data_IF_582202684814
#
_entry.id   IF_582202684814
#
_cell.length_a   1.000
_cell.length_b   1.000
_cell.length_c   1.000
_cell.angle_alpha   90.00
_cell.angle_beta   90.00
_cell.angle_gamma   90.00
#
_symmetry.space_group_name_H-M   'P 1'
#
loop_
_entity.id
_entity.type
_entity.pdbx_description
1 polymer ?
#
# COMPACT_ATOMS: atom_id res chain seq x y z
N UNK A 1 -13.49 -12.22 -25.98
CA UNK A 1 -12.77 -11.47 -26.48
C UNK A 1 -11.81 -11.87 -27.84
N UNK A 2 -11.38 -11.13 -28.83
CA UNK A 2 -10.05 -11.49 -29.77
C UNK A 2 -9.07 -10.44 -29.07
N UNK A 3 -7.88 -11.11 -29.48
CA UNK A 3 -7.21 -10.68 -28.78
C UNK A 3 -6.29 -9.35 -30.20
N UNK A 4 -6.26 -8.34 -29.91
CA UNK A 4 -5.75 -7.24 -30.57
C UNK A 4 -4.48 -6.63 -30.51
N UNK A 5 -3.39 -6.97 -29.02
CA UNK A 5 -2.09 -7.06 -29.17
C UNK A 5 -1.51 -7.94 -28.84
N UNK A 6 -0.32 -8.33 -29.49
CA UNK A 6 0.41 -9.64 -28.45
C UNK A 6 1.82 -9.73 -28.31
N UNK A 7 2.22 -9.90 -27.72
CA UNK A 7 4.05 -9.91 -27.04
C UNK A 7 4.28 -8.41 -26.81
N UNK A 8 5.24 -7.62 -27.97
CA UNK A 8 5.77 -7.00 -27.39
C UNK A 8 4.83 -5.60 -27.99
N UNK A 9 4.11 -5.52 -28.68
CA UNK A 9 3.02 -4.94 -29.90
C UNK A 9 1.83 -4.52 -28.18
N UNK A 10 1.82 -5.23 -26.64
CA UNK A 10 1.48 -4.78 -25.18
C UNK A 10 1.04 -3.64 -24.91
N UNK A 11 1.06 -2.75 -24.38
CA UNK A 11 1.05 -1.22 -23.91
C UNK A 11 1.94 -1.64 -22.93
N UNK A 12 1.95 -2.74 -21.78
CA UNK A 12 2.78 -3.12 -21.02
C UNK A 12 4.47 -4.15 -21.17
N UNK A 13 4.57 -4.33 -22.78
CA UNK A 13 5.36 -4.53 -23.31
C UNK A 13 5.86 -3.40 -23.96
N UNK A 14 5.61 -2.51 -24.23
CA UNK A 14 5.93 -0.84 -24.55
C UNK A 14 6.80 -0.15 -24.04
N UNK A 15 5.80 -0.14 -22.74
CA UNK A 15 6.78 0.40 -21.76
C UNK A 15 7.88 -0.28 -21.00
N UNK A 16 8.30 -1.32 -21.06
CA UNK A 16 8.98 -2.19 -20.61
C UNK A 16 10.45 -1.67 -21.32
N UNK A 17 11.91 -1.11 -20.93
CA UNK A 17 12.68 -1.21 -21.92
C UNK A 17 13.72 -2.31 -21.66
N UNK A 18 14.46 -2.52 -22.74
CA UNK A 18 15.18 -3.47 -22.45
C UNK A 18 16.30 -4.32 -21.61
N UNK A 19 16.10 -5.33 -21.03
CA UNK A 19 17.47 -5.74 -20.23
C UNK A 19 19.13 -5.48 -20.64
N UNK A 20 19.26 -4.49 -20.06
CA UNK A 20 20.81 -3.29 -20.38
C UNK A 20 21.80 -4.80 -19.27
N UNK A 21 23.13 -4.96 -19.28
CA UNK A 21 24.11 -5.44 -18.54
C UNK A 21 24.21 -4.53 -17.49
N UNK A 22 24.26 -4.10 -16.66
CA UNK A 22 24.34 -3.38 -15.32
C UNK A 22 25.69 -3.75 -14.79
N UNK A 23 26.69 -2.91 -14.14
CA UNK A 23 27.74 -3.18 -13.66
C UNK A 23 27.99 -2.16 -11.88
N UNK A 24 28.28 -2.60 -11.29
CA UNK A 24 28.80 -2.73 -10.16
C UNK A 24 29.76 -0.71 -9.93
N UNK A 25 29.36 -0.34 -9.19
CA UNK A 25 30.25 1.27 -9.10
C UNK A 25 31.19 0.88 -8.67
N UNK A 26 31.66 -0.44 -7.19
CA UNK A 26 33.04 -0.67 -7.22
C UNK A 26 33.87 -0.88 -8.69
N UNK A 27 33.40 -2.03 -9.42
CA UNK A 27 34.20 -2.29 -10.64
C UNK A 27 34.23 -0.90 -11.69
N UNK A 28 33.51 0.05 -11.39
CA UNK A 28 34.21 1.26 -12.33
C UNK A 28 34.88 1.86 -11.48
N UNK A 29 35.15 2.15 -10.32
CA UNK A 29 35.90 2.47 -9.25
C UNK A 29 37.52 1.90 -9.47
N UNK A 30 37.05 0.53 -9.45
CA UNK A 30 38.47 -0.12 -9.72
C UNK A 30 39.18 0.07 -10.47
N UNK A 31 38.32 0.17 -12.04
CA UNK A 31 38.97 0.47 -13.57
C UNK A 31 40.02 1.87 -13.41
N UNK A 32 39.15 2.54 -12.78
CA UNK A 32 39.97 4.01 -12.88
C UNK A 32 41.40 3.71 -12.13
N UNK A 33 41.41 3.22 -10.57
CA UNK A 33 42.56 2.81 -9.59
C UNK A 33 43.43 2.13 -10.76
N UNK A 34 43.03 1.14 -11.55
CA UNK A 34 43.86 0.02 -12.19
C UNK A 34 44.59 1.05 -14.05
N UNK A 35 43.78 1.68 -14.30
CA UNK A 35 44.43 2.71 -14.80
C UNK A 35 45.70 3.54 -14.49
N UNK A 36 45.18 4.24 -13.28
CA UNK A 36 46.88 4.92 -11.96
C UNK A 36 47.81 3.82 -12.16
N UNK A 37 47.65 2.76 -11.74
CA UNK A 37 48.45 1.91 -11.81
C UNK A 37 49.42 1.61 -13.33
N UNK A 38 48.38 0.93 -14.22
CA UNK A 38 48.89 1.46 -15.93
C UNK A 38 50.05 2.10 -15.42
N UNK A 39 49.61 3.33 -15.36
CA UNK A 39 50.52 5.15 -15.68
C UNK A 39 51.09 5.03 -14.76
N UNK A 40 51.58 4.71 -13.99
CA UNK A 40 52.21 4.39 -12.93
C UNK A 40 53.41 3.66 -13.18
N UNK A 41 52.98 2.47 -13.51
CA UNK A 41 53.75 1.17 -13.92
C UNK A 41 55.04 1.91 -15.39
N UNK A 42 54.30 2.54 -16.28
CA UNK A 42 55.09 3.10 -17.26
C UNK A 42 56.15 4.21 -16.75
N UNK A 43 55.54 5.16 -15.74
CA UNK A 43 56.48 6.19 -15.65
C UNK A 43 57.66 5.41 -14.54
N UNK A 44 57.46 4.57 -13.71
CA UNK A 44 58.69 3.74 -13.11
C UNK A 44 59.28 3.56 -14.23
N UNK A 45 59.05 2.52 -15.04
CA UNK A 45 59.62 1.88 -15.83
C UNK A 45 60.34 3.06 -16.78
N UNK A 46 60.04 3.71 -17.47
CA UNK A 46 60.85 5.34 -17.90
C UNK A 46 61.72 5.98 -16.94
N UNK A 47 60.93 6.30 -15.40
CA UNK A 47 62.70 6.12 -15.04
C UNK A 47 63.53 5.64 -14.30
N UNK A 48 63.58 4.63 -14.09
CA UNK A 48 64.72 3.68 -14.21
C UNK A 48 65.30 3.22 -15.30
N UNK A 49 64.57 3.18 -16.41
CA UNK A 49 65.74 3.06 -17.73
C UNK A 49 66.31 4.48 -18.13
N UNK A 50 65.94 5.85 -17.83
CA UNK A 50 66.93 6.28 -17.84
C UNK A 50 67.55 6.53 -16.60
N UNK A 51 68.08 6.65 -15.10
CA UNK A 51 68.19 6.49 -14.09
C UNK A 51 69.90 5.67 -14.48
N UNK A 52 69.19 4.08 -15.51
CA UNK A 52 69.84 2.79 -15.84
C UNK A 52 71.01 3.86 -16.41
N UNK A 53 70.62 4.16 -17.85
CA UNK A 53 71.26 4.82 -18.67
C UNK A 53 72.64 6.14 -18.08
N UNK A 54 72.06 6.73 -17.27
CA UNK A 54 72.36 7.76 -16.97
C UNK A 54 73.48 7.29 -16.10
N UNK A 55 73.23 6.27 -15.35
CA UNK A 55 74.32 5.58 -14.47
C UNK A 55 75.08 4.77 -15.27
N UNK A 56 75.34 4.08 -16.22
CA UNK A 56 76.34 3.19 -16.93
C UNK A 56 76.91 4.41 -18.02
N UNK A 57 76.59 5.82 -18.15
CA UNK A 57 77.36 6.86 -18.63
C UNK A 57 78.54 7.65 -17.43
N UNK A 58 78.69 7.30 -16.32
CA UNK A 58 79.54 7.74 -15.09
C UNK A 58 80.63 6.65 -15.43
N UNK A 59 81.85 6.99 -14.28
CA UNK A 59 82.90 6.22 -14.40
C UNK A 59 82.22 4.64 -13.41
N UNK A 60 81.75 5.14 -12.57
CA UNK A 60 81.49 4.13 -11.80
C UNK A 60 80.27 2.75 -12.21
N UNK A 61 79.81 3.34 -13.58
CA UNK A 61 78.46 2.44 -13.99
C UNK A 61 78.90 1.12 -15.13
N UNK A 62 80.12 1.34 -15.05
CA UNK A 62 81.08 0.23 -15.88
C UNK A 62 82.02 -0.58 -15.22
N UNK A 63 81.40 -1.43 -14.26
CA UNK A 63 82.79 -2.50 -13.97
C UNK A 63 83.55 -3.54 -14.74
N UNK A 64 84.75 -3.22 -14.38
CA UNK A 64 85.70 -3.80 -15.34
C UNK A 64 85.61 -5.39 -15.92
N UNK A 65 84.38 -6.21 -15.13
CA UNK A 65 84.08 -7.48 -14.97
C UNK A 65 82.77 -7.46 -15.89
N UNK A 66 81.91 -6.62 -16.35
CA UNK A 66 80.76 -6.55 -17.28
C UNK A 66 80.95 -6.13 -18.38
N UNK A 67 80.88 -6.87 -19.47
CA UNK A 67 80.64 -6.34 -20.92
C UNK A 67 79.96 -5.87 -21.60
N UNK A 68 79.46 -4.29 -21.68
CA UNK A 68 78.26 -3.66 -22.18
C UNK A 68 78.51 -3.82 -23.76
N UNK A 69 77.52 -4.44 -24.28
CA UNK A 69 77.26 -4.09 -25.37
C UNK A 69 77.31 -2.76 -26.33
N UNK A 70 77.46 -2.16 -27.19
CA UNK A 70 77.34 -0.63 -27.81
C UNK A 70 76.03 -0.15 -27.39
N UNK A 71 75.82 1.03 -27.31
CA UNK A 71 74.34 1.69 -26.73
C UNK A 71 73.65 1.92 -28.20
N UNK A 72 72.83 1.32 -28.91
CA UNK A 72 71.93 1.49 -29.92
C UNK A 72 70.61 1.87 -29.56
N UNK A 73 70.00 2.69 -30.29
CA UNK A 73 68.38 2.91 -29.59
C UNK A 73 67.33 1.87 -29.90
N UNK A 74 67.69 0.84 -30.53
CA UNK A 74 66.81 -0.50 -30.62
C UNK A 74 67.06 -0.92 -28.80
N UNK A 75 68.66 -1.06 -28.41
CA UNK A 75 68.52 -1.50 -26.84
C UNK A 75 68.08 -0.82 -25.97
N UNK A 76 68.05 0.41 -26.11
CA UNK A 76 66.90 1.25 -24.91
C UNK A 76 65.58 0.62 -24.75
N UNK A 77 65.17 0.58 -26.43
CA UNK A 77 63.81 0.25 -26.30
C UNK A 77 63.33 -1.17 -26.00
N UNK A 78 64.52 -2.03 -26.12
CA UNK A 78 64.87 -3.53 -25.75
C UNK A 78 64.63 -3.36 -24.08
N UNK A 79 65.53 -3.27 -23.50
CA UNK A 79 65.61 -2.76 -21.93
C UNK A 79 64.22 -2.23 -21.16
N UNK A 80 64.08 -1.37 -22.13
CA UNK A 80 62.74 -0.72 -21.63
C UNK A 80 61.81 -1.89 -21.47
N UNK A 81 61.29 -2.75 -22.05
CA UNK A 81 60.45 -3.54 -22.60
C UNK A 81 60.81 -4.68 -21.76
N UNK A 82 62.01 -5.00 -21.74
CA UNK A 82 62.13 -5.84 -20.55
C UNK A 82 62.24 -5.77 -18.94
N UNK A 83 62.08 -4.42 -18.86
CA UNK A 83 61.88 -3.75 -17.19
C UNK A 83 60.12 -3.76 -17.25
N UNK A 84 59.38 -3.71 -18.53
CA UNK A 84 58.04 -3.10 -18.03
C UNK A 84 57.62 -4.82 -17.96
N UNK A 85 58.00 -5.83 -18.72
CA UNK A 85 57.66 -7.03 -18.66
C UNK A 85 57.82 -7.35 -16.47
N UNK A 86 58.94 -6.92 -16.39
CA UNK A 86 59.22 -7.42 -14.78
C UNK A 86 58.47 -6.48 -14.14
N UNK A 87 58.24 -5.37 -14.50
CA UNK A 87 57.30 -4.75 -13.64
C UNK A 87 55.81 -4.73 -13.76
N UNK A 88 55.64 -5.69 -14.48
CA UNK A 88 54.05 -6.28 -14.59
C UNK A 88 53.09 -6.89 -13.74
N UNK A 89 53.86 -7.65 -12.84
CA UNK A 89 53.70 -8.20 -11.55
C UNK A 89 52.35 -7.36 -10.56
N UNK A 90 53.13 -5.80 -11.03
CA UNK A 90 52.26 -4.87 -9.88
C UNK A 90 51.03 -4.62 -10.18
N UNK A 91 50.35 -5.24 -11.59
CA UNK A 91 48.96 -5.54 -11.82
C UNK A 91 48.64 -6.96 -11.27
N UNK A 92 47.70 -6.94 -10.54
CA UNK A 92 47.61 -8.84 -10.40
C UNK A 92 46.39 -9.05 -11.01
N UNK A 93 46.52 -9.66 -11.90
CA UNK A 93 45.72 -10.27 -13.10
C UNK A 93 44.69 -10.66 -12.51
N UNK A 94 44.96 -11.41 -10.99
CA UNK A 94 43.69 -12.33 -10.48
C UNK A 94 42.51 -11.34 -9.58
N UNK A 95 42.64 -9.92 -9.83
CA UNK A 95 41.77 -9.07 -9.31
C UNK A 95 40.50 -8.84 -9.53
N UNK A 96 40.25 -9.14 -10.81
CA UNK A 96 38.82 -9.50 -11.38
C UNK A 96 38.47 -10.27 -10.94
N UNK A 97 39.00 -11.59 -11.33
CA UNK A 97 38.27 -12.48 -11.07
C UNK A 97 37.72 -12.80 -9.27
N UNK A 98 38.53 -12.64 -8.33
CA UNK A 98 38.36 -12.45 -7.12
C UNK A 98 37.33 -11.89 -6.43
N UNK A 99 37.20 -10.63 -7.30
CA UNK A 99 35.95 -9.95 -7.17
C UNK A 99 34.49 -10.36 -7.26
N UNK A 100 34.29 -10.78 -9.04
CA UNK A 100 33.37 -12.27 -9.33
C UNK A 100 33.19 -12.90 -8.50
N UNK A 101 34.16 -13.70 -7.87
CA UNK A 101 34.36 -15.12 -6.97
C UNK A 101 33.50 -14.24 -5.54
N UNK A 102 34.11 -13.51 -5.36
CA UNK A 102 33.15 -12.42 -3.72
C UNK A 102 31.83 -12.67 -3.83
N UNK A 103 32.04 -11.67 -5.40
CA UNK A 103 29.51 -11.07 -5.81
C UNK A 103 29.11 -12.55 -5.50
N UNK A 104 29.66 -13.68 -6.15
CA UNK A 104 28.69 -15.18 -6.42
C UNK A 104 28.79 -15.55 -5.00
N UNK A 105 29.66 -15.82 -4.04
CA UNK A 105 29.78 -16.44 -2.81
C UNK A 105 28.41 -15.64 -1.82
N UNK A 106 28.95 -14.00 -2.19
CA UNK A 106 27.49 -13.20 -1.08
C UNK A 106 26.06 -13.59 -2.22
N UNK A 107 26.11 -13.13 -3.38
CA UNK A 107 24.57 -13.91 -3.86
C UNK A 107 23.97 -15.26 -3.44
N UNK A 108 24.83 -16.11 -3.04
CA UNK A 108 24.71 -17.62 -2.82
C UNK A 108 24.32 -17.52 -1.20
N UNK A 109 24.97 -16.60 -0.34
CA UNK A 109 24.77 -16.86 0.87
C UNK A 109 23.43 -16.04 0.99
N UNK A 110 22.90 -15.11 0.86
CA UNK A 110 21.82 -14.03 0.41
C UNK A 110 20.62 -14.86 0.10
N UNK A 111 21.07 -15.92 -1.02
CA UNK A 111 19.75 -16.86 -1.67
C UNK A 111 19.43 -17.73 -0.76
N UNK A 112 20.51 -18.45 0.56
CA UNK A 112 20.13 -19.14 1.61
C UNK A 112 20.04 -19.17 2.75
N UNK A 113 19.55 -17.32 2.80
CA UNK A 113 19.51 -17.23 4.47
C UNK A 113 17.78 -17.44 4.46
N UNK A 114 17.74 -17.98 5.90
CA UNK A 114 16.32 -18.16 6.41
C UNK A 114 15.45 -17.04 6.46
N UNK A 115 16.27 -15.99 7.16
CA UNK A 115 15.70 -14.57 7.45
C UNK A 115 15.15 -13.65 6.32
N UNK A 116 15.38 -14.39 4.68
CA UNK A 116 15.08 -13.87 3.79
C UNK A 116 14.07 -15.10 3.13
N UNK A 117 13.48 -16.02 3.20
CA UNK A 117 12.33 -16.67 3.64
C UNK A 117 10.87 -16.36 3.74
N UNK A 118 9.93 -16.19 2.67
CA UNK A 118 8.50 -16.36 3.00
C UNK A 118 7.57 -17.33 3.01
N UNK A 119 7.35 -18.08 4.36
CA UNK A 119 6.63 -18.79 4.80
C UNK A 119 4.99 -19.15 4.17
N UNK A 120 4.66 -18.09 3.76
CA UNK A 120 3.02 -17.62 3.29
C UNK A 120 3.06 -18.22 1.72
N UNK A 121 4.08 -17.78 0.89
CA UNK A 121 4.05 -17.69 -0.32
C UNK A 121 5.12 -18.80 -0.68
N UNK A 122 6.01 -19.35 0.42
CA UNK A 122 7.11 -20.22 0.76
C UNK A 122 8.01 -20.15 -0.67
N UNK A 123 8.36 -19.02 -0.67
CA UNK A 123 9.19 -18.18 -1.65
C UNK A 123 10.92 -17.55 -0.79
N UNK A 124 12.21 -17.84 -1.46
CA UNK A 124 12.80 -17.53 -0.91
C UNK A 124 13.56 -16.64 -1.90
N UNK A 125 14.63 -15.80 -0.74
CA UNK A 125 15.33 -14.61 -1.67
C UNK A 125 16.11 -14.74 -2.70
N UNK A 126 15.35 -14.70 -4.33
CA UNK A 126 16.31 -15.10 -5.24
C UNK A 126 17.41 -14.32 -6.01
N UNK A 127 18.56 -13.87 -6.10
CA UNK A 127 19.63 -13.29 -6.82
C UNK A 127 19.86 -13.28 -8.10
N UNK A 128 19.06 -12.47 -9.01
CA UNK A 128 19.42 -12.58 -10.45
C UNK A 128 20.77 -11.96 -11.12
N UNK A 129 21.06 -10.88 -10.27
CA UNK A 129 22.32 -10.46 -11.03
C UNK A 129 22.95 -10.57 -9.91
N UNK A 130 24.10 -11.61 -9.51
CA UNK A 130 25.14 -11.85 -8.73
C UNK A 130 26.11 -10.35 -8.83
N UNK A 131 26.28 -9.98 -9.84
CA UNK A 131 27.81 -8.97 -9.92
C UNK A 131 26.96 -7.67 -9.31
N UNK A 132 25.94 -7.68 -8.94
CA UNK A 132 25.23 -5.98 -7.90
C UNK A 132 25.49 -6.65 -6.41
N UNK A 133 25.40 -7.69 -6.11
CA UNK A 133 25.21 -8.18 -4.65
C UNK A 133 26.12 -7.06 -3.58
N UNK A 134 27.42 -6.63 -4.11
CA UNK A 134 28.13 -5.46 -3.29
C UNK A 134 27.59 -3.89 -3.14
N UNK A 135 26.20 -3.66 -3.73
CA UNK A 135 26.20 -2.37 -4.69
C UNK A 135 24.09 -2.08 -3.46
N UNK A 136 23.91 -3.59 -2.93
CA UNK A 136 23.01 -3.73 -1.74
C UNK A 136 23.64 -2.35 -0.32
N UNK A 137 24.91 -2.38 0.10
CA UNK A 137 25.47 -1.83 0.99
C UNK A 137 25.58 -0.28 0.37
N UNK A 138 25.27 0.08 -0.56
CA UNK A 138 25.99 1.93 -1.08
C UNK A 138 24.37 2.60 -1.63
N UNK A 139 23.13 1.39 -1.42
CA UNK A 139 21.93 2.09 -2.14
C UNK A 139 21.42 3.66 -1.12
N UNK A 140 21.54 4.50 -1.23
CA UNK A 140 20.98 5.97 -0.58
C UNK A 140 19.68 5.80 -0.35
N UNK A 141 19.37 6.14 -1.94
CA UNK A 141 17.47 6.01 -2.54
C UNK A 141 17.03 4.65 -2.45
N UNK A 142 16.26 4.61 -1.98
CA UNK A 142 15.02 3.12 -2.09
C UNK A 142 13.45 3.35 -3.12
N UNK A 143 13.40 3.71 -3.95
CA UNK A 143 12.27 3.85 -4.92
C UNK A 143 11.23 2.94 -4.57
N UNK A 144 9.90 3.08 -4.07
CA UNK A 144 9.28 1.78 -3.42
C UNK A 144 7.52 1.98 -4.25
N UNK A 145 7.06 1.38 -4.56
CA UNK A 145 5.91 1.33 -5.43
C UNK A 145 5.16 0.81 -3.82
N UNK A 146 3.49 1.72 -3.83
CA UNK A 146 2.73 1.42 -3.12
C UNK A 146 2.27 0.50 -3.30
N UNK A 147 1.19 -0.05 -3.98
CA UNK A 147 0.65 -1.22 -4.22
C UNK A 147 1.40 -2.63 -4.51
N UNK A 148 1.20 -3.53 -3.37
CA UNK A 148 1.57 -4.68 -3.45
C UNK A 148 3.51 -4.72 -3.58
N UNK A 149 3.83 -3.98 -2.89
CA UNK A 149 5.32 -3.19 -2.06
C UNK A 149 4.91 -3.60 -0.57
N UNK A 150 4.66 -1.80 -0.62
CA UNK A 150 4.46 -1.37 0.78
C UNK A 150 2.80 -1.72 1.24
N UNK A 151 1.62 -2.11 0.51
CA UNK A 151 0.56 -2.76 0.86
C UNK A 151 0.19 -3.78 0.63
N UNK A 152 -0.62 -5.20 1.18
CA UNK A 152 -1.01 -6.31 0.55
C UNK A 152 -2.43 -6.26 -0.28
N UNK A 153 -2.96 -5.04 -0.72
CA UNK A 153 -4.10 -5.16 -1.50
C UNK A 153 -5.25 -5.72 -0.90
N UNK A 154 -4.91 -5.91 0.81
CA UNK A 154 -6.36 -6.46 1.28
C UNK A 154 -6.82 -4.66 2.50
N UNK A 155 -7.71 -4.79 1.88
CA UNK A 155 -8.80 -3.90 2.72
C UNK A 155 -9.69 -4.32 3.95
N UNK A 156 -9.47 -3.97 5.30
CA UNK A 156 -9.91 -4.05 6.66
C UNK A 156 -10.75 -2.83 6.85
N UNK A 157 -12.25 -2.83 7.08
CA UNK A 157 -12.46 -1.93 7.99
C UNK A 157 -12.32 -2.17 9.28
N UNK A 158 -11.92 -1.05 9.76
CA UNK A 158 -11.24 -0.82 11.24
C UNK A 158 -12.33 0.14 12.58
N UNK A 159 -12.76 1.21 11.82
CA UNK A 159 -13.57 2.05 12.94
C UNK A 159 -14.61 2.99 12.05
N UNK A 160 -15.76 2.89 12.92
CA UNK A 160 -16.54 4.10 12.44
C UNK A 160 -16.78 5.09 13.68
N UNK A 161 -17.11 6.30 13.49
CA UNK A 161 -17.80 7.51 14.13
C UNK A 161 -19.22 7.95 13.69
N UNK A 162 -20.35 8.54 14.90
CA UNK A 162 -21.68 8.43 14.74
C UNK A 162 -21.71 10.22 14.90
N UNK A 163 -22.62 10.85 14.60
CA UNK A 163 -22.53 12.10 14.70
C UNK A 163 -23.19 12.66 15.83
N UNK A 164 -22.59 13.48 16.87
CA UNK A 164 -23.08 14.31 18.30
C UNK A 164 -22.64 12.90 19.07
N UNK A 165 -21.72 11.93 18.77
CA UNK A 165 -21.22 11.13 20.03
C UNK A 165 -19.69 11.61 19.94
N UNK A 166 -19.12 11.73 21.13
CA UNK A 166 -17.83 11.64 21.33
C UNK A 166 -16.80 9.68 21.58
N UNK A 167 -17.64 9.33 20.90
CA UNK A 167 -17.02 7.99 21.07
C UNK A 167 -16.87 7.29 19.71
N UNK A 168 -15.88 6.84 19.25
CA UNK A 168 -15.48 5.87 18.52
C UNK A 168 -15.39 4.27 18.34
N UNK A 169 -16.09 3.73 17.34
CA UNK A 169 -16.09 2.16 17.29
C UNK A 169 -15.51 1.60 16.52
N UNK A 170 -14.65 0.56 17.47
CA UNK A 170 -13.50 0.02 16.57
C UNK A 170 -13.53 -1.25 16.72
N UNK A 171 -14.08 -1.92 15.28
CA UNK A 171 -14.36 -3.21 15.17
C UNK A 171 -12.70 -4.09 15.17
N UNK A 172 -12.56 -5.45 15.75
CA UNK A 172 -11.76 -5.73 16.13
C UNK A 172 -11.99 -7.28 15.82
N UNK A 173 -10.86 -8.15 15.74
CA UNK A 173 -11.99 -9.54 15.22
C UNK A 173 -12.94 -10.59 16.15
N UNK A 174 -12.50 -10.10 17.76
CA UNK A 174 -13.24 -10.59 18.31
C UNK A 174 -14.45 -9.81 19.27
N UNK A 175 -14.90 -8.74 18.32
CA UNK A 175 -16.32 -8.33 18.51
C UNK A 175 -16.10 -6.97 17.82
N UNK A 176 -17.18 -5.92 18.72
CA UNK A 176 -17.08 -4.59 18.34
C UNK A 176 -16.76 -3.70 19.77
N UNK A 177 -16.14 -2.96 19.78
CA UNK A 177 -15.88 -2.14 21.22
C UNK A 177 -15.76 -0.42 21.00
N UNK A 178 -16.34 -0.22 21.86
CA UNK A 178 -17.00 1.51 21.97
C UNK A 178 -15.68 2.11 22.79
N UNK A 179 -14.79 3.16 22.45
CA UNK A 179 -13.98 3.93 22.71
C UNK A 179 -14.68 4.92 23.14
N UNK A 180 -14.86 5.51 24.49
CA UNK A 180 -14.81 6.86 24.82
C UNK A 180 -13.70 7.81 24.84
N UNK A 181 -13.45 9.32 24.70
CA UNK A 181 -12.81 10.18 24.97
C UNK A 181 -11.45 10.07 24.27
N UNK A 182 -11.46 9.11 22.60
CA UNK A 182 -10.13 9.39 22.25
C UNK A 182 -8.95 10.34 21.71
N UNK A 183 -8.78 11.67 22.30
CA UNK A 183 -8.20 12.90 22.07
C UNK A 183 -6.73 12.23 21.00
N UNK A 184 -6.49 11.17 21.29
CA UNK A 184 -5.77 10.63 19.86
C UNK A 184 -5.93 9.35 19.89
N UNK A 185 -6.47 8.81 18.29
CA UNK A 185 -6.81 7.20 17.91
C UNK A 185 -4.98 6.88 17.77
N UNK A 186 -4.22 7.44 18.35
CA UNK A 186 -2.66 7.09 17.77
C UNK A 186 -2.64 5.64 18.78
N UNK A 187 -3.14 5.24 19.63
CA UNK A 187 -3.14 4.53 20.97
C UNK A 187 -4.33 3.51 20.14
N UNK A 188 -4.58 3.38 19.19
CA UNK A 188 -5.52 2.17 18.71
C UNK A 188 -4.72 1.30 17.98
N UNK A 189 -3.69 1.79 17.08
CA UNK A 189 -2.67 0.65 16.58
C UNK A 189 -1.56 0.48 17.24
N UNK A 190 -1.34 0.85 18.42
CA UNK A 190 -0.06 0.18 19.44
C UNK A 190 -0.59 -1.07 20.38
N UNK A 191 -1.68 -1.83 20.49
CA UNK A 191 -1.89 -2.92 21.60
C UNK A 191 -1.82 -4.25 21.03
N UNK A 192 -0.22 -4.74 20.16
CA UNK A 192 -0.14 -5.70 20.73
C UNK A 192 1.14 -5.94 19.68
N UNK A 193 2.30 -5.70 20.54
CA UNK A 193 3.55 -6.19 20.89
C UNK A 193 4.16 -6.37 22.14
N UNK A 194 3.81 -8.03 22.29
CA UNK A 194 4.21 -8.18 23.49
C UNK A 194 4.61 -9.43 23.26
N UNK A 195 6.03 -9.84 22.12
CA UNK A 195 6.82 -10.74 21.75
C UNK A 195 8.24 -10.07 21.02
N UNK A 196 8.90 -9.43 22.17
CA UNK A 196 10.23 -9.65 21.66
C UNK A 196 10.88 -10.83 20.56
N UNK A 197 11.67 -11.05 19.69
CA UNK A 197 12.96 -11.45 19.18
C UNK A 197 13.64 -10.93 19.61
N UNK A 198 14.16 -11.44 20.37
CA UNK A 198 16.17 -11.25 20.76
C UNK A 198 16.97 -11.52 19.41
N UNK A 199 17.21 -10.08 19.50
CA UNK A 199 18.48 -10.09 18.31
C UNK A 199 19.82 -8.86 18.21
N UNK A 200 20.51 -9.24 18.84
CA UNK A 200 22.13 -8.64 18.77
C UNK A 200 22.30 -7.21 17.57
N UNK A 201 22.97 -6.04 18.95
CA UNK A 201 23.44 -4.75 18.09
C UNK A 201 22.71 -4.00 18.22
N UNK A 202 22.51 -3.10 18.70
CA UNK A 202 22.70 -1.27 18.31
C UNK A 202 24.16 -1.20 17.83
N UNK A 203 24.18 -0.37 16.99
CA UNK A 203 25.11 0.44 16.48
C UNK A 203 24.97 1.33 15.48
N UNK A 204 24.08 1.35 14.22
CA UNK A 204 23.86 2.01 13.57
C UNK A 204 23.07 3.73 13.24
N UNK A 205 22.45 3.28 14.16
CA UNK A 205 20.95 4.42 13.83
C UNK A 205 21.94 5.76 14.68
N UNK A 206 22.99 5.83 15.26
CA UNK A 206 22.99 7.25 15.68
C UNK A 206 24.22 7.77 14.46
N UNK A 207 24.35 7.43 13.35
CA UNK A 207 24.65 8.44 12.30
C UNK A 207 23.83 9.26 11.58
N UNK A 208 22.42 9.10 11.28
CA UNK A 208 21.84 10.22 11.06
C UNK A 208 21.20 10.96 11.65
N UNK A 209 21.27 11.37 12.52
CA UNK A 209 20.44 12.37 13.37
C UNK A 209 21.45 13.67 13.56
N UNK A 210 22.47 14.20 13.40
CA UNK A 210 23.09 15.25 13.56
C UNK A 210 23.30 16.32 12.29
N UNK A 211 22.00 16.91 12.37
CA UNK A 211 22.23 18.50 12.29
C UNK A 211 20.20 18.97 12.64
N UNK A 212 20.32 19.49 14.21
CA UNK A 212 19.43 20.82 13.86
C UNK A 212 19.67 21.02 15.65
N UNK A 213 19.30 21.96 15.45
CA UNK A 213 19.59 22.34 17.34
C UNK A 213 18.71 22.82 18.03
N UNK A 214 19.57 22.73 19.66
CA UNK A 214 18.97 22.85 20.61
C UNK A 214 18.11 24.24 21.10
N UNK A 215 16.99 24.16 20.97
CA UNK A 215 16.81 25.21 22.30
C UNK A 215 15.97 24.53 23.76
N UNK A 216 16.31 25.01 24.97
CA UNK A 216 15.96 24.58 25.84
C UNK A 216 14.83 24.98 26.23
N UNK A 217 13.76 24.41 27.29
CA UNK A 217 13.20 24.59 28.48
C UNK A 217 12.77 23.51 29.59
N UNK A 218 13.37 23.20 30.18
CA UNK A 218 13.42 22.05 31.41
C UNK A 218 12.18 23.37 32.31
N UNK A 219 11.42 22.53 33.62
CA UNK A 219 10.25 23.11 34.15
C UNK A 219 8.89 23.04 34.07
N UNK A 220 8.01 22.04 33.54
CA UNK A 220 6.99 21.82 34.88
C UNK A 220 6.59 19.97 34.79
N UNK A 221 7.45 20.08 36.26
CA UNK A 221 7.01 18.61 36.68
C UNK A 221 5.47 18.93 37.51
N UNK A 222 4.42 18.45 36.91
CA UNK A 222 3.39 18.20 37.53
C UNK A 222 1.82 17.97 36.26
N UNK A 223 1.77 16.89 35.87
CA UNK A 223 0.48 16.78 35.85
C UNK A 223 0.33 15.27 35.49
N UNK A 224 0.39 14.17 36.50
CA UNK A 224 -0.23 13.09 36.52
C UNK A 224 -2.04 12.89 36.12
N UNK A 225 -1.91 13.87 34.85
CA UNK A 225 -3.39 13.39 34.48
C UNK A 225 -3.68 11.90 33.76
N UNK A 226 -4.03 11.10 34.20
CA UNK A 226 -4.08 9.34 33.83
C UNK A 226 -5.55 9.40 33.16
N UNK A 227 -5.47 9.73 31.74
CA UNK A 227 -6.32 9.64 30.90
C UNK A 227 -6.62 8.49 30.55
N UNK A 228 -7.22 7.54 31.01
CA UNK A 228 -7.60 6.26 30.73
C UNK A 228 -8.70 6.18 29.92
N UNK A 229 -8.73 5.91 28.93
CA UNK A 229 -9.20 5.78 27.73
C UNK A 229 -9.76 4.37 27.60
N UNK A 230 -11.45 3.69 28.20
CA UNK A 230 -11.88 2.83 28.12
C UNK A 230 -12.46 2.38 27.36
N UNK A 231 -12.13 1.13 26.71
CA UNK A 231 -12.69 0.31 25.92
C UNK A 231 -13.77 -0.55 26.27
N UNK A 232 -15.23 -0.02 25.80
CA UNK A 232 -16.27 -1.14 26.38
C UNK A 232 -16.78 -1.99 25.21
N UNK A 233 -16.56 -3.19 25.73
CA UNK A 233 -17.36 -4.28 24.35
C UNK A 233 -19.17 -3.57 23.81
N UNK A 234 -19.38 -3.59 23.07
CA UNK A 234 -20.75 -3.14 22.53
C UNK A 234 -21.58 -4.52 21.89
N UNK A 235 -22.64 -4.75 23.20
CA UNK A 235 -23.76 -5.46 23.36
C UNK A 235 -24.92 -5.41 22.53
N UNK A 236 -25.59 -4.14 22.54
CA UNK A 236 -26.74 -3.94 21.39
C UNK A 236 -26.22 -2.18 20.74
N UNK A 237 -27.03 -2.28 19.71
CA UNK A 237 -26.57 -1.05 18.59
C UNK A 237 -27.43 -0.25 18.53
N UNK A 238 -27.14 1.23 19.09
CA UNK A 238 -28.17 2.19 19.39
C UNK A 238 -28.85 2.53 17.39
N UNK A 239 -30.06 2.77 17.88
CA UNK A 239 -30.64 2.95 16.54
C UNK A 239 -30.01 3.60 15.13
N UNK A 240 -29.22 4.74 15.91
CA UNK A 240 -28.19 5.55 14.83
C UNK A 240 -27.42 4.48 14.50
N UNK A 241 -26.85 3.72 14.95
CA UNK A 241 -25.52 2.74 14.55
C UNK A 241 -26.73 1.54 13.70
N UNK A 242 -27.62 1.05 14.02
CA UNK A 242 -28.29 0.18 13.10
C UNK A 242 -29.03 0.77 11.21
N UNK A 243 -28.81 2.04 11.72
CA UNK A 243 -29.28 2.77 10.63
C UNK A 243 -28.19 3.12 9.62
N UNK A 244 -26.86 3.55 10.49
CA UNK A 244 -25.39 3.39 9.62
C UNK A 244 -25.09 2.31 9.00
N UNK A 245 -25.24 0.83 9.62
CA UNK A 245 -24.96 -0.20 9.13
C UNK A 245 -26.14 -0.90 7.88
N UNK A 246 -27.30 -0.30 8.18
CA UNK A 246 -28.36 -0.90 7.32
C UNK A 246 -28.00 -0.13 5.87
N UNK A 247 -27.48 1.51 6.01
CA UNK A 247 -26.90 2.26 4.63
C UNK A 247 -25.75 1.27 4.06
N UNK A 248 -24.44 1.01 5.03
CA UNK A 248 -23.51 0.15 4.89
C UNK A 248 -23.63 -1.17 3.64
N UNK A 249 -24.74 -1.67 4.44
CA UNK A 249 -24.93 -2.80 3.87
C UNK A 249 -26.30 -2.72 2.37
N UNK A 250 -26.85 -2.13 2.66
CA UNK A 250 -27.47 -1.25 0.78
C UNK A 250 -26.62 -0.35 0.09
N UNK A 251 -26.12 0.97 0.48
CA UNK A 251 -24.96 1.12 -0.21
C UNK A 251 -24.13 0.84 -1.25
N UNK A 252 -24.19 0.15 -1.92
CA UNK A 252 -23.03 -1.03 -2.48
C UNK A 252 -23.51 -1.59 -4.02
N UNK A 253 -22.84 -2.11 -4.84
CA UNK A 253 -22.39 -2.73 -6.15
C UNK A 253 -22.11 -4.72 -5.68
N UNK A 254 -22.60 -4.64 -4.81
CA UNK A 254 -21.75 -6.38 -4.63
C UNK A 254 -22.85 -7.09 -4.59
N UNK A 255 -22.21 -8.24 -5.17
CA UNK A 255 -22.74 -9.65 -5.62
C UNK A 255 -22.40 -10.56 -4.47
N UNK A 256 -23.84 -11.38 -3.70
CA UNK A 256 -23.79 -12.03 -2.69
C UNK A 256 -23.47 -13.79 -3.59
N UNK A 257 -23.09 -14.51 -3.29
CA UNK A 257 -22.78 -16.22 -3.64
C UNK A 257 -23.20 -16.78 -2.36
N UNK A 258 -24.21 -17.78 -2.42
CA UNK A 258 -24.36 -18.39 -1.56
C UNK A 258 -24.15 -19.61 -1.88
N UNK A 259 -23.02 -20.52 -0.86
CA UNK A 259 -23.02 -21.79 -0.87
C UNK A 259 -23.23 -22.71 0.79
N UNK A 260 -23.26 -23.46 0.54
CA UNK A 260 -23.28 -24.30 1.79
C UNK A 260 -22.04 -25.23 1.84
N UNK A 261 -21.78 -25.05 2.41
CA UNK A 261 -20.62 -25.61 2.94
C UNK A 261 -21.10 -27.26 2.80
N UNK A 262 -20.34 -28.46 2.30
CA UNK A 262 -20.62 -29.66 2.47
C UNK A 262 -19.87 -30.20 3.70
N UNK A 263 -19.28 -29.56 4.22
CA UNK A 263 -18.85 -30.60 5.42
C UNK A 263 -19.70 -30.03 6.97
N UNK A 264 -19.92 -28.76 7.22
CA UNK A 264 -20.77 -28.05 8.13
C UNK A 264 -22.08 -27.93 7.80
N UNK A 265 -22.38 -27.88 6.61
CA UNK A 265 -24.06 -28.16 6.23
C UNK A 265 -24.78 -26.19 6.68
N UNK A 266 -23.68 -25.29 7.04
CA UNK A 266 -23.67 -24.25 7.12
C UNK A 266 -23.70 -23.16 6.02
N UNK A 267 -24.48 -22.16 5.87
CA UNK A 267 -24.47 -21.13 4.78
C UNK A 267 -23.06 -20.22 4.68
N UNK A 268 -22.51 -20.57 3.69
CA UNK A 268 -21.40 -19.34 3.91
C UNK A 268 -22.08 -18.99 2.57
N UNK A 269 -21.44 -17.45 2.55
CA UNK A 269 -21.70 -16.25 1.80
C UNK A 269 -20.75 -15.68 1.20
N UNK A 270 -20.26 -15.82 0.10
CA UNK A 270 -19.10 -15.00 -0.85
C UNK A 270 -19.66 -13.84 -1.22
N UNK A 271 -18.77 -12.76 -1.15
CA UNK A 271 -18.96 -11.51 -1.53
C UNK A 271 -18.47 -11.38 -3.00
N UNK A 272 -18.66 -10.04 -4.07
CA UNK A 272 -17.85 -10.28 -5.19
C UNK A 272 -17.78 -8.60 -5.37
N UNK A 273 -16.81 -7.88 -5.19
CA UNK A 273 -17.17 -6.99 -5.48
C UNK A 273 -16.49 -5.84 -6.82
N UNK A 274 -16.56 -4.55 -7.36
CA UNK A 274 -15.75 -4.05 -8.43
C UNK A 274 -14.59 -3.72 -7.22
N UNK A 275 -14.73 -3.20 -6.22
CA UNK A 275 -13.65 -2.35 -5.54
C UNK A 275 -13.47 -3.15 -4.10
N UNK A 276 -12.11 -3.01 -3.68
CA UNK A 276 -11.88 -3.96 -2.10
C UNK A 276 -12.58 -3.07 -1.33
N UNK A 277 -12.73 -1.71 -1.13
CA UNK A 277 -13.37 -1.06 0.02
C UNK A 277 -14.57 -1.23 -0.07
N UNK A 278 -15.42 -1.47 -0.94
CA UNK A 278 -16.61 -2.57 -0.59
C UNK A 278 -17.16 -3.32 -0.08
N UNK A 279 -16.04 -4.49 -0.30
CA UNK A 279 -16.17 -5.44 -0.20
C UNK A 279 -15.73 -5.31 1.72
N UNK A 280 -14.57 -4.70 2.55
CA UNK A 280 -14.19 -4.31 3.48
C UNK A 280 -15.82 -4.15 4.31
N UNK A 281 -16.20 -3.39 3.54
CA UNK A 281 -17.68 -2.44 4.49
C UNK A 281 -18.56 -3.82 4.85
N UNK A 282 -18.79 -4.31 3.53
CA UNK A 282 -20.14 -5.22 3.91
C UNK A 282 -19.87 -6.76 4.66
N UNK A 283 -18.14 -6.62 4.16
CA UNK A 283 -18.07 -7.88 5.59
C UNK A 283 -17.81 -7.74 7.12
N UNK A 284 -17.62 -6.18 6.92
CA UNK A 284 -17.41 -5.68 8.66
C UNK A 284 -19.15 -5.43 8.68
N UNK A 285 -19.80 -5.09 8.04
CA UNK A 285 -21.62 -5.58 8.25
C UNK A 285 -21.86 -6.50 8.43
N UNK A 286 -21.59 -7.59 8.11
CA UNK A 286 -21.75 -8.95 8.23
C UNK A 286 -21.41 -9.64 9.79
N UNK A 287 -19.87 -9.33 10.27
CA UNK A 287 -19.34 -9.33 11.55
C UNK A 287 -20.57 -8.63 12.66
N UNK A 288 -21.10 -7.49 12.39
CA UNK A 288 -22.16 -6.89 12.96
C UNK A 288 -23.15 -7.22 13.17
N UNK A 289 -23.68 -8.22 12.61
CA UNK A 289 -24.80 -9.03 12.46
C UNK A 289 -25.75 -8.11 11.18
N UNK A 290 -25.39 -7.36 10.52
CA UNK A 290 -25.80 -7.19 8.92
C UNK A 290 -25.64 -7.74 7.79
N UNK A 291 -25.88 -9.01 7.68
CA UNK A 291 -25.32 -10.13 6.52
C UNK A 291 -26.25 -9.57 5.16
N UNK A 292 -25.63 -9.29 4.03
CA UNK A 292 -26.38 -8.72 2.70
C UNK A 292 -26.22 -10.34 2.38
N UNK A 293 -26.99 -10.70 1.97
CA UNK A 293 -28.30 -11.77 1.38
C UNK A 293 -27.99 -12.51 -0.12
N UNK A 294 -28.11 -10.74 -0.81
CA UNK A 294 -28.41 -10.94 -2.16
C UNK A 294 -29.87 -10.34 -2.92
N UNK A 295 -30.10 -10.84 -3.69
CA UNK A 295 -31.39 -10.27 -4.49
C UNK A 295 -32.29 -10.98 -4.53
N UNK A 296 -33.61 -10.94 -4.22
CA UNK A 296 -35.02 -11.77 -3.87
C UNK A 296 -35.05 -12.67 -5.64
N UNK A 297 -34.88 -12.89 -6.27
CA UNK A 297 -35.09 -13.10 -7.72
C UNK A 297 -36.57 -14.06 -7.57
N UNK A 298 -37.41 -14.50 -6.58
CA UNK A 298 -38.39 -15.02 -6.19
C UNK A 298 -39.74 -13.97 -6.33
N UNK A 299 -39.38 -12.85 -6.23
CA UNK A 299 -40.43 -11.63 -6.17
C UNK A 299 -40.92 -11.37 -7.31
N UNK A 300 -41.50 -12.07 -8.32
CA UNK A 300 -41.63 -11.38 -9.45
C UNK A 300 -43.57 -11.02 -9.53
N UNK A 301 -43.56 -10.18 -9.25
CA UNK A 301 -44.90 -9.40 -9.15
C UNK A 301 -45.50 -8.86 -10.24
N UNK A 302 -45.51 -9.80 -11.27
CA UNK A 302 -46.19 -9.19 -12.58
C UNK A 302 -45.32 -8.72 -13.53
N UNK A 303 -45.98 -7.56 -14.15
CA UNK A 303 -44.67 -7.73 -15.90
C UNK A 303 -43.55 -6.34 -15.14
N UNK A 304 -43.84 -6.04 -13.26
CA UNK A 304 -42.39 -5.10 -12.87
C UNK A 304 -41.40 -5.86 -11.88
N UNK A 305 -40.37 -6.46 -12.25
CA UNK A 305 -38.81 -6.78 -11.60
C UNK A 305 -38.90 -5.94 -10.78
N UNK A 306 -38.86 -6.01 -9.50
CA UNK A 306 -38.64 -5.30 -8.17
C UNK A 306 -37.25 -5.91 -7.67
N UNK A 307 -35.86 -5.20 -8.05
CA UNK A 307 -34.20 -5.18 -7.18
C UNK A 307 -35.14 -5.44 -5.38
N UNK A 308 -35.30 -6.39 -5.33
CA UNK A 308 -35.08 -6.50 -3.72
C UNK A 308 -34.77 -7.31 -2.86
N UNK A 309 -33.23 -6.29 -2.12
CA UNK A 309 -32.53 -6.78 -1.73
C UNK A 309 -32.81 -6.97 0.09
N UNK A 310 -32.17 -8.69 -0.03
CA UNK A 310 -32.28 -9.20 1.06
C UNK A 310 -31.19 -8.44 2.17
N UNK A 311 -31.66 -8.13 3.46
CA UNK A 311 -30.66 -7.87 4.96
C UNK A 311 -30.94 -9.39 5.75
N UNK A 312 -30.01 -9.82 6.43
CA UNK A 312 -29.99 -10.58 7.69
C UNK A 312 -29.86 -10.06 8.89
N UNK A 313 -30.53 -9.51 9.68
CA UNK A 313 -30.46 -8.98 10.90
C UNK A 313 -30.17 -10.21 12.04
N UNK A 314 -29.35 -10.46 12.61
CA UNK A 314 -28.68 -11.18 13.76
C UNK A 314 -28.52 -10.04 15.21
N UNK A 315 -29.64 -9.78 15.72
CA UNK A 315 -29.62 -8.67 17.07
C UNK A 315 -28.59 -9.32 18.15
N UNK A 316 -28.33 -10.32 17.97
CA UNK A 316 -27.53 -11.52 18.80
C UNK A 316 -26.09 -11.91 18.45
N UNK A 317 -25.49 -11.15 17.23
CA UNK A 317 -24.57 -11.07 16.32
C UNK A 317 -23.29 -10.79 17.19
N UNK A 318 -23.12 -9.50 18.16
CA UNK A 318 -22.37 -9.34 18.90
C UNK A 318 -22.27 -9.73 20.79
N UNK A 319 -23.63 -10.60 20.70
CA UNK A 319 -23.59 -10.84 22.42
C UNK A 319 -23.69 -12.37 22.49
N UNK A 320 -22.58 -12.81 22.44
CA UNK A 320 -21.92 -14.03 22.58
C UNK A 320 -22.70 -15.71 23.48
N UNK A 321 -23.02 -14.42 24.44
CA UNK A 321 -23.93 -14.81 25.81
C UNK A 321 -25.82 -15.35 25.56
N UNK A 322 -26.23 -14.55 24.88
CA UNK A 322 -27.50 -14.94 24.14
C UNK A 322 -28.03 -16.24 23.67
N UNK A 323 -28.18 -17.08 24.01
CA UNK A 323 -28.80 -18.24 23.18
C UNK A 323 -30.14 -18.05 22.87
N UNK A 324 -30.31 -17.62 21.94
CA UNK A 324 -31.42 -17.41 20.91
C UNK A 324 -31.03 -16.96 19.67
N UNK A 325 -31.01 -17.42 18.19
CA UNK A 325 -31.00 -16.43 17.01
C UNK A 325 -32.34 -15.51 16.69
N UNK A 326 -32.61 -14.94 17.26
CA UNK A 326 -34.06 -14.40 16.54
C UNK A 326 -32.79 -13.93 14.97
N UNK A 327 -33.18 -14.41 13.77
CA UNK A 327 -32.67 -13.79 12.64
C UNK A 327 -33.90 -13.34 11.94
N UNK A 328 -34.02 -11.68 11.96
CA UNK A 328 -35.15 -11.27 11.05
C UNK A 328 -34.44 -11.00 9.85
N UNK A 329 -35.35 -11.33 8.60
CA UNK A 329 -34.69 -10.92 6.87
C UNK A 329 -35.64 -9.69 6.77
N UNK A 330 -34.86 -8.43 6.60
CA UNK A 330 -35.50 -7.67 5.81
C UNK A 330 -35.24 -7.58 4.40
N UNK A 331 -36.49 -7.11 3.78
CA UNK A 331 -36.55 -7.18 2.16
C UNK A 331 -36.40 -5.29 2.01
N UNK A 332 -35.66 -4.90 1.10
CA UNK A 332 -35.74 -3.21 0.43
C UNK A 332 -35.49 -3.63 -0.52
N UNK A 333 -36.79 -2.68 -1.10
CA UNK A 333 -36.84 -2.38 -2.51
C UNK A 333 -35.86 -1.47 -3.13
N UNK A 334 -34.98 -1.96 -4.32
CA UNK A 334 -33.87 -0.93 -4.71
C UNK A 334 -34.51 -0.45 -5.77
N UNK A 335 -34.85 1.43 -6.00
CA UNK A 335 -35.37 1.46 -7.30
C UNK A 335 -34.36 1.88 -8.34
N UNK A 336 -33.34 2.52 -7.59
CA UNK A 336 -32.38 3.32 -8.13
C UNK A 336 -30.73 2.97 -7.47
N UNK A 337 -29.67 2.74 -8.09
CA UNK A 337 -28.53 2.69 -7.81
C UNK A 337 -28.02 3.84 -8.89
N UNK A 338 -27.54 5.02 -8.24
CA UNK A 338 -26.41 5.72 -8.49
C UNK A 338 -25.30 5.16 -7.94
N UNK A 339 -24.52 5.13 -9.41
CA UNK A 339 -23.00 4.19 -9.00
C UNK A 339 -22.19 5.58 -8.94
N UNK A 340 -20.97 5.67 -8.21
CA UNK A 340 -19.65 6.35 -8.23
C UNK A 340 -18.88 6.60 -9.40
N UNK A 341 -18.81 7.64 -9.34
CA UNK A 341 -18.14 8.61 -10.67
C UNK A 341 -17.15 9.37 -9.80
N UNK A 342 -15.99 9.29 -10.14
CA UNK A 342 -14.63 10.27 -9.89
C UNK A 342 -15.23 11.84 -9.70
N UNK A 343 -16.13 12.27 -10.63
CA UNK A 343 -16.65 13.50 -10.77
C UNK A 343 -16.97 13.83 -9.22
N UNK A 344 -18.36 13.26 -8.85
CA UNK A 344 -18.73 13.41 -7.91
C UNK A 344 -18.27 12.61 -6.44
N UNK A 345 -17.39 11.97 -6.23
CA UNK A 345 -17.05 11.01 -5.29
C UNK A 345 -17.68 10.99 -4.28
N UNK A 346 -18.88 10.20 -4.92
CA UNK A 346 -20.09 9.73 -4.23
C UNK A 346 -20.87 8.18 -4.78
N UNK A 347 -21.60 7.46 -4.11
CA UNK A 347 -22.42 6.15 -4.45
C UNK A 347 -23.62 6.74 -3.64
N UNK A 348 -24.89 6.71 -3.98
CA UNK A 348 -26.20 6.69 -3.78
C UNK A 348 -27.19 5.51 -4.14
N UNK A 349 -27.98 5.04 -3.60
CA UNK A 349 -28.98 4.36 -3.77
C UNK A 349 -30.19 4.81 -3.08
N UNK A 350 -31.22 4.57 -3.91
CA UNK A 350 -32.89 5.07 -3.94
C UNK A 350 -33.61 3.82 -2.88
N UNK A 351 -33.94 3.47 -2.12
CA UNK A 351 -34.29 2.61 -1.77
C UNK A 351 -35.89 2.72 -0.43
N UNK A 352 -36.62 1.50 -0.78
CA UNK A 352 -38.06 1.49 0.11
C UNK A 352 -38.07 0.53 1.04
N UNK A 353 -38.21 0.88 2.47
CA UNK A 353 -38.35 -0.02 3.42
C UNK A 353 -39.87 -0.99 3.10
N UNK A 354 -39.97 -2.12 4.05
CA UNK A 354 -41.36 -3.01 4.20
C UNK A 354 -42.37 -2.14 4.54
N UNK A 355 -42.27 -1.21 5.36
CA UNK A 355 -42.96 -0.54 5.73
C UNK A 355 -43.40 0.90 4.96
N UNK A 356 -43.07 0.74 3.64
CA UNK A 356 -43.33 2.18 3.05
C UNK A 356 -42.48 3.22 2.83
N UNK A 357 -41.55 3.56 3.81
CA UNK A 357 -40.41 4.84 4.12
C UNK A 357 -39.63 4.46 2.77
N UNK A 358 -39.55 5.75 2.25
CA UNK A 358 -38.70 5.88 1.14
C UNK A 358 -36.83 6.77 1.59
N UNK A 359 -36.05 6.21 1.15
CA UNK A 359 -34.67 6.21 1.57
C UNK A 359 -34.26 6.75 0.59
N UNK A 360 -33.19 7.68 0.25
CA UNK A 360 -32.06 7.91 0.08
C UNK A 360 -30.69 8.08 0.81
N UNK A 361 -30.26 6.64 0.36
CA UNK A 361 -28.64 5.81 1.06
C UNK A 361 -27.70 6.78 0.46
N UNK A 362 -26.81 7.22 0.99
CA UNK A 362 -25.66 7.51 0.25
C UNK A 362 -23.89 7.76 0.98
N UNK A 363 -23.39 6.90 0.24
CA UNK A 363 -21.66 7.19 0.66
C UNK A 363 -20.52 7.99 -0.29
N UNK A 364 -19.53 8.31 0.43
CA UNK A 364 -18.21 8.90 -0.43
C UNK A 364 -17.42 10.06 0.79
N UNK A 365 -16.70 10.87 -0.18
CA UNK A 365 -15.90 11.99 0.14
C UNK A 365 -16.32 12.70 1.12
N UNK A 366 -16.02 13.20 1.96
CA UNK A 366 -15.96 14.14 3.10
C UNK A 366 -16.66 15.47 2.25
N UNK A 367 -15.89 15.92 1.50
CA UNK A 367 -16.01 17.30 0.26
C UNK A 367 -16.88 17.14 -0.43
N UNK A 368 -17.53 15.99 -0.67
CA UNK A 368 -18.68 16.03 -1.57
C UNK A 368 -20.19 15.91 -0.61
N UNK A 369 -19.90 15.18 0.40
CA UNK A 369 -20.86 14.39 1.23
C UNK A 369 -21.32 15.78 2.48
N UNK A 370 -20.47 16.72 2.73
CA UNK A 370 -20.82 17.93 3.43
C UNK A 370 -20.88 19.58 3.00
N UNK A 371 -21.22 18.86 1.53
CA UNK A 371 -21.36 20.27 0.76
C UNK A 371 -22.52 20.92 1.00
N UNK A 372 -22.24 22.26 1.25
CA UNK A 372 -23.37 23.28 2.01
C UNK A 372 -25.19 23.42 1.48
N UNK A 373 -24.93 22.73 0.07
CA UNK A 373 -26.11 22.79 -0.86
C UNK A 373 -26.86 21.11 -0.35
N UNK A 374 -25.89 20.38 0.39
CA UNK A 374 -26.84 19.09 0.20
C UNK A 374 -27.08 18.61 2.31
N UNK A 375 -26.00 19.27 2.46
CA UNK A 375 -26.41 19.23 3.85
C UNK A 375 -27.37 20.46 4.60
N UNK A 376 -27.80 21.56 4.01
CA UNK A 376 -28.17 22.77 4.76
C UNK A 376 -29.19 22.34 6.05
N UNK A 377 -29.77 21.32 6.39
CA UNK A 377 -30.65 21.07 7.38
C UNK A 377 -29.27 20.57 8.63
N UNK A 378 -28.00 19.99 8.13
CA UNK A 378 -27.48 19.86 9.14
C UNK A 378 -26.10 20.67 9.99
N UNK A 379 -27.09 20.42 11.23
CA UNK A 379 -26.24 21.92 11.89
C UNK A 379 -25.00 21.88 11.41
N UNK A 380 -24.21 23.30 11.99
CA UNK A 380 -22.56 23.54 11.85
C UNK A 380 -21.82 22.42 12.88
N UNK A 381 -22.05 22.40 13.96
CA UNK A 381 -21.78 21.74 15.36
C UNK A 381 -21.48 19.92 14.82
N UNK A 382 -22.68 19.48 13.92
CA UNK A 382 -22.58 18.40 13.37
C UNK A 382 -21.40 18.19 12.68
N UNK A 383 -21.81 19.27 11.42
CA UNK A 383 -20.72 19.03 10.28
C UNK A 383 -19.31 19.39 10.68
N UNK A 384 -18.56 19.83 11.68
CA UNK A 384 -17.60 20.26 12.61
C UNK A 384 -16.78 18.81 13.23
N UNK A 385 -17.48 18.36 13.91
CA UNK A 385 -18.34 16.85 14.57
C UNK A 385 -17.46 15.91 13.55
N UNK A 386 -17.90 16.01 12.76
CA UNK A 386 -17.87 14.99 11.22
C UNK A 386 -16.39 15.05 11.00
N UNK A 387 -16.01 16.71 10.54
CA UNK A 387 -14.68 16.84 9.94
C UNK A 387 -13.81 16.48 10.88
N UNK A 388 -13.73 17.07 12.02
CA UNK A 388 -12.88 16.69 13.15
C UNK A 388 -12.48 15.12 13.24
N UNK A 389 -13.71 13.99 13.09
CA UNK A 389 -13.50 12.66 13.65
C UNK A 389 -12.67 12.00 11.91
N UNK A 390 -12.90 12.30 10.83
CA UNK A 390 -12.17 12.26 9.55
C UNK A 390 -11.05 12.57 9.64
N UNK A 391 -10.82 13.82 10.30
CA UNK A 391 -9.06 14.23 10.26
C UNK A 391 -8.44 13.25 11.17
N UNK A 392 -9.07 12.93 12.68
CA UNK A 392 -8.37 12.24 13.37
C UNK A 392 -7.97 10.28 12.96
N UNK A 393 -9.21 10.42 12.14
CA UNK A 393 -8.82 8.90 11.26
C UNK A 393 -7.86 8.78 9.96
N UNK A 394 -7.66 9.94 9.52
CA UNK A 394 -6.88 10.10 8.47
C UNK A 394 -5.10 10.56 8.82
N UNK A 395 -5.12 11.13 9.97
CA UNK A 395 -4.44 11.05 10.68
C UNK A 395 -4.08 9.89 11.47
N UNK A 396 -4.34 9.13 11.34
CA UNK A 396 -4.07 7.08 11.71
C UNK A 396 -3.58 6.19 10.44
N UNK A 397 -3.62 7.39 9.39
CA UNK A 397 -3.25 6.37 7.74
C UNK A 397 -4.93 5.56 7.62
N UNK A 398 -6.02 5.71 8.01
CA UNK A 398 -7.22 5.46 7.29
C UNK A 398 -8.00 5.87 6.39
N UNK A 399 -8.45 5.25 5.36
CA UNK A 399 -8.83 5.64 4.24
C UNK A 399 -10.62 5.86 4.54
N UNK A 400 -11.15 7.26 4.46
CA UNK A 400 -12.27 7.76 5.62
C UNK A 400 -13.47 7.75 4.12
N UNK A 401 -14.72 7.50 4.58
CA UNK A 401 -15.90 7.53 3.89
C UNK A 401 -17.17 8.48 4.93
N UNK A 402 -17.79 9.18 4.21
CA UNK A 402 -18.91 9.67 5.10
C UNK A 402 -20.48 9.14 4.52
N UNK A 403 -21.33 8.85 5.82
CA UNK A 403 -22.00 7.71 5.67
C UNK A 403 -23.28 8.92 5.50
N UNK A 404 -24.40 8.98 5.03
CA UNK A 404 -25.45 9.57 5.15
C UNK A 404 -26.81 9.39 4.66
N UNK A 405 -27.99 9.24 5.02
CA UNK A 405 -29.41 8.94 4.66
C UNK A 405 -30.29 10.13 4.73
N UNK A 406 -31.29 9.50 3.62
CA UNK A 406 -32.31 11.13 3.88
C UNK A 406 -33.80 10.24 3.86
N UNK A 407 -34.83 10.68 4.86
CA UNK A 407 -35.90 10.07 4.52
C UNK A 407 -36.73 11.05 3.40
N UNK A 408 -37.67 10.64 2.59
CA UNK A 408 -38.28 11.36 1.81
C UNK A 408 -40.25 11.18 1.69
N UNK A 409 -41.00 12.35 1.57
CA UNK A 409 -42.00 11.94 1.22
C UNK A 409 -41.97 11.08 -0.61
N UNK A 410 -43.27 10.45 -0.46
CA UNK A 410 -43.28 9.07 -1.66
C UNK A 410 -43.34 9.95 -2.58
N UNK A 411 -43.97 11.07 -2.46
CA UNK A 411 -44.19 12.07 -4.20
C UNK A 411 -43.11 12.77 -4.37
N UNK A 412 -42.35 13.46 -3.45
CA UNK A 412 -40.51 13.57 -3.87
C UNK A 412 -39.64 12.37 -4.26
N UNK A 413 -40.16 11.62 -3.86
CA UNK A 413 -38.92 10.36 -4.17
C UNK A 413 -39.41 9.71 -5.32
N UNK A 414 -40.68 9.21 -5.75
CA UNK A 414 -41.19 8.87 -7.05
C UNK A 414 -40.83 10.63 -8.50
N UNK A 415 -41.03 11.47 -7.72
CA UNK A 415 -40.98 12.79 -8.61
C UNK A 415 -38.95 12.53 -8.92
N UNK A 416 -38.72 12.34 -8.06
CA UNK A 416 -36.81 12.47 -8.61
C UNK A 416 -36.66 11.11 -9.20
N UNK A 417 -37.12 9.64 -9.10
CA UNK A 417 -36.86 8.41 -9.58
C UNK A 417 -37.40 8.56 -11.13
N UNK A 418 -38.70 9.21 -10.92
CA UNK A 418 -39.06 9.40 -12.52
C UNK A 418 -38.34 10.30 -13.51
N UNK A 419 -37.59 11.44 -12.98
CA UNK A 419 -36.64 12.62 -13.74
C UNK A 419 -34.92 11.34 -13.90
N UNK A 420 -35.04 10.71 -12.79
CA UNK A 420 -33.76 10.05 -12.70
C UNK A 420 -33.91 8.87 -14.07
N UNK A 421 -34.80 8.20 -14.17
CA UNK A 421 -35.16 7.04 -15.08
C UNK A 421 -35.37 7.86 -16.51
N UNK A 422 -35.69 8.91 -16.77
CA UNK A 422 -35.98 9.74 -17.98
C UNK A 422 -34.79 9.94 -18.73
N UNK A 423 -33.93 10.67 -17.35
CA UNK A 423 -32.16 10.61 -17.76
C UNK A 423 -31.71 9.38 -18.50
N UNK A 424 -31.77 8.68 -17.68
CA UNK A 424 -31.10 7.01 -17.92
C UNK A 424 -31.86 7.19 -19.38
N UNK A 425 -32.89 6.81 -20.07
CA UNK A 425 -33.53 6.85 -21.33
C UNK A 425 -32.70 7.54 -22.61
N UNK A 426 -31.80 8.45 -22.13
CA UNK A 426 -31.68 9.30 -23.01
C UNK A 426 -29.61 8.78 -23.50
N UNK A 427 -29.54 8.78 -24.83
CA UNK A 427 -28.46 8.05 -25.96
C UNK A 427 -27.28 9.45 -25.89
N UNK A 428 -26.25 8.71 -25.73
CA UNK A 428 -25.28 10.09 -26.18
C UNK A 428 -24.58 10.90 -24.69
N UNK A 429 -23.48 12.07 -25.86
CA UNK A 429 -23.50 12.48 -24.59
C UNK A 429 -24.39 13.45 -23.36
N UNK A 430 -25.71 13.54 -24.11
CA UNK A 430 -27.19 14.01 -23.08
C UNK A 430 -27.06 13.39 -21.95
N UNK A 431 -27.53 12.38 -22.39
CA UNK A 431 -27.43 11.17 -20.86
C UNK A 431 -26.76 11.29 -19.87
N UNK A 432 -25.16 11.76 -19.78
CA UNK A 432 -24.31 11.78 -18.87
C UNK A 432 -24.98 12.90 -18.14
N UNK A 433 -24.50 13.94 -19.06
CA UNK A 433 -25.41 15.55 -18.19
C UNK A 433 -26.57 15.25 -17.56
N UNK A 434 -27.23 14.74 -18.19
CA UNK A 434 -28.99 14.84 -17.45
C UNK A 434 -28.95 13.41 -16.06
N UNK A 435 -28.29 12.72 -16.54
CA UNK A 435 -27.81 11.94 -15.02
C UNK A 435 -27.21 12.81 -14.04
N UNK A 436 -25.97 13.20 -14.37
CA UNK A 436 -25.22 14.37 -13.38
C UNK A 436 -26.30 15.08 -13.02
N UNK A 437 -26.82 16.01 -14.04
CA UNK A 437 -28.14 17.13 -13.26
C UNK A 437 -29.18 16.39 -12.09
N UNK A 438 -29.91 15.05 -12.58
CA UNK A 438 -31.09 14.36 -11.65
C UNK A 438 -30.19 13.57 -10.45
N UNK A 439 -28.56 13.62 -10.50
CA UNK A 439 -28.13 13.05 -9.06
C UNK A 439 -27.62 13.71 -7.99
N UNK A 440 -27.47 15.60 -8.89
CA UNK A 440 -27.19 16.68 -8.18
C UNK A 440 -28.25 16.94 -7.21
N UNK A 441 -29.59 16.93 -7.64
CA UNK A 441 -30.77 16.92 -6.70
C UNK A 441 -31.06 16.02 -5.73
#
# INVERSE_FOLDING_TARGET
GAAVYTGGETKLSLNGKPGYRKFSSTARRLNGRLLCFLVGMFSVTLTVTLLQFAWRGMPFGSPWYFVFPPVTNWTKVQEFLTLLFIINYLIPISIMVTMELIQLVLAIFISKDIEFYDPVTNEKAQVNATNLADELGQIEFLFSDKTGTLTQNKMVFKCYGLVNEDSVYDLEEDGLYMVRNAKKLSTVSEVKQSESPTSPSKKAADYFSSSSEEENTEDVLNMKGSDSSFKYKVTDLSNEAERFWTNVALCHTIEAKVSTDAISGKEVIKYNAASPDEMALVDAATRVGFTYIGIDDTVVKGDEEFNIHMIRFDQNALNARKKGRKLKTRRYRVDAVLEFNSVRKRMSVMAREEDGRCFVYTKGAEVSMLDPRRCEKTSSNAKDDIMKKVTDFALSGLRTLVFGYRELDVDTYNALLRRFRAAQCLIGPERVRRVEEASAE
#
